data_IF_688622240436
#
_entry.id   IF_688622240436
#
_cell.length_a   1.000
_cell.length_b   1.000
_cell.length_c   1.000
_cell.angle_alpha   90.00
_cell.angle_beta   90.00
_cell.angle_gamma   90.00
#
_symmetry.space_group_name_H-M   'P 1'
#
loop_
_entity.id
_entity.type
_entity.pdbx_description
1 polymer ?
#
# COMPACT_ATOMS: atom_id res chain seq x y z
N UNK A 1 -31.41 5.94 -11.55
CA UNK A 1 -30.38 4.86 -11.95
C UNK A 1 -29.43 5.29 -11.85
N UNK A 2 -28.25 5.24 -11.70
CA UNK A 2 -27.15 5.76 -11.49
C UNK A 2 -26.05 5.16 -12.20
N UNK A 3 -25.65 5.38 -13.84
CA UNK A 3 -25.01 4.48 -14.73
C UNK A 3 -23.78 4.32 -14.15
N UNK A 4 -23.20 3.44 -13.75
CA UNK A 4 -21.64 3.23 -13.31
C UNK A 4 -20.68 3.38 -14.39
N UNK A 5 -20.30 4.90 -14.97
CA UNK A 5 -19.49 5.06 -15.74
C UNK A 5 -17.88 4.70 -15.34
N UNK A 6 -17.83 4.40 -15.98
CA UNK A 6 -16.70 3.44 -16.08
C UNK A 6 -14.72 4.54 -16.19
N UNK A 7 -14.50 5.28 -15.79
CA UNK A 7 -13.09 6.35 -16.04
C UNK A 7 -12.07 5.85 -16.06
N UNK A 8 -11.48 6.47 -16.81
CA UNK A 8 -10.21 6.00 -16.87
C UNK A 8 -9.49 6.45 -15.76
N UNK A 9 -8.25 5.90 -15.45
CA UNK A 9 -7.77 6.24 -13.82
C UNK A 9 -6.82 7.37 -14.30
N UNK A 10 -6.54 8.04 -15.35
CA UNK A 10 -5.75 9.13 -15.18
C UNK A 10 -6.34 10.24 -15.44
N UNK A 11 -7.72 10.06 -15.64
CA UNK A 11 -8.57 11.11 -15.53
C UNK A 11 -9.17 10.96 -14.14
N UNK A 12 -9.42 10.22 -13.12
CA UNK A 12 -9.40 10.31 -12.37
C UNK A 12 -8.38 10.51 -10.78
N UNK A 13 -7.20 10.56 -11.63
CA UNK A 13 -6.09 10.64 -10.63
C UNK A 13 -5.83 12.36 -10.64
N UNK A 14 -5.56 12.45 -9.19
CA UNK A 14 -5.06 13.80 -8.70
C UNK A 14 -3.71 13.77 -7.94
N UNK A 15 -2.93 14.37 -8.87
CA UNK A 15 -1.38 14.04 -8.08
C UNK A 15 -1.12 14.53 -6.64
N UNK A 16 -1.15 13.35 -5.52
CA UNK A 16 -0.89 13.34 -4.51
C UNK A 16 0.53 13.93 -3.98
N UNK A 17 0.57 15.24 -3.30
CA UNK A 17 1.61 15.68 -2.23
C UNK A 17 2.41 14.45 -1.41
N UNK A 18 2.85 13.53 -1.74
CA UNK A 18 3.58 12.78 -0.97
C UNK A 18 5.03 13.56 0.53
N UNK A 19 4.67 13.29 1.56
CA UNK A 19 6.15 13.75 2.10
C UNK A 19 5.97 13.04 3.31
N UNK A 20 7.31 13.50 3.88
CA UNK A 20 7.84 12.06 4.96
C UNK A 20 6.72 12.71 6.57
N UNK A 21 6.66 11.64 7.05
CA UNK A 21 6.13 11.64 8.41
C UNK A 21 7.04 12.52 9.16
N UNK A 22 8.14 12.47 9.00
CA UNK A 22 9.14 13.46 10.34
C UNK A 22 9.19 14.66 9.76
N UNK A 23 8.77 14.68 8.45
CA UNK A 23 9.11 16.41 7.92
C UNK A 23 7.35 17.02 8.60
N UNK A 24 6.19 16.39 8.62
CA UNK A 24 5.06 16.82 8.73
C UNK A 24 4.66 16.69 10.19
N UNK A 25 5.31 15.71 11.48
CA UNK A 25 5.40 16.24 12.56
C UNK A 25 5.99 17.50 12.71
N UNK A 26 7.32 17.23 12.11
CA UNK A 26 8.28 18.77 12.82
C UNK A 26 7.50 20.05 12.02
N UNK A 27 6.69 20.13 11.52
CA UNK A 27 5.54 21.01 11.19
C UNK A 27 4.57 21.24 12.06
N UNK A 28 3.64 20.28 12.36
CA UNK A 28 2.83 20.55 13.51
C UNK A 28 2.99 20.96 14.38
N UNK A 29 4.46 20.78 15.20
CA UNK A 29 4.96 20.90 16.68
C UNK A 29 5.53 22.74 15.99
N UNK A 30 6.32 23.04 15.07
CA UNK A 30 6.12 24.24 14.66
C UNK A 30 4.70 25.14 14.74
N UNK A 31 3.81 24.57 13.89
CA UNK A 31 2.39 25.12 14.03
C UNK A 31 1.70 25.27 15.41
N UNK A 32 1.88 24.39 15.79
CA UNK A 32 0.70 24.32 17.51
C UNK A 32 1.54 24.99 18.49
N UNK A 33 3.02 25.82 18.16
CA UNK A 33 3.92 27.22 18.56
C UNK A 33 3.45 28.55 18.60
N UNK A 34 3.47 28.52 17.72
CA UNK A 34 2.08 29.83 17.20
C UNK A 34 1.39 30.56 17.88
N UNK A 35 1.16 31.72 18.48
CA UNK A 35 0.63 31.96 20.22
C UNK A 35 -0.78 33.31 19.76
N UNK A 36 -0.28 33.17 18.06
CA UNK A 36 -1.36 35.10 17.72
C UNK A 36 -1.90 34.01 15.93
N UNK A 37 -2.80 34.58 16.07
CA UNK A 37 -3.48 34.40 14.33
C UNK A 37 -2.59 35.01 13.19
N UNK A 38 -1.94 36.20 12.91
CA UNK A 38 -1.12 36.38 12.09
C UNK A 38 -0.20 35.31 12.29
N UNK A 39 0.84 35.05 13.20
CA UNK A 39 1.86 34.49 13.50
C UNK A 39 1.68 33.03 12.70
N UNK A 40 -0.01 32.76 13.05
CA UNK A 40 -0.18 31.42 12.60
C UNK A 40 -0.51 31.34 10.79
N UNK A 41 -0.88 32.52 10.47
CA UNK A 41 -1.06 32.43 9.16
C UNK A 41 0.32 32.37 8.53
N UNK A 42 1.44 33.33 8.84
CA UNK A 42 2.96 33.32 8.34
C UNK A 42 3.22 31.81 8.62
N UNK A 43 3.22 31.48 9.67
CA UNK A 43 3.64 29.82 9.55
C UNK A 43 3.44 29.08 9.22
N UNK A 44 2.01 29.68 8.38
CA UNK A 44 1.63 28.13 7.48
C UNK A 44 1.79 28.46 5.86
N UNK A 45 1.81 29.59 5.90
CA UNK A 45 2.87 30.03 4.37
C UNK A 45 3.81 29.50 4.10
N UNK A 46 4.82 29.82 5.12
CA UNK A 46 6.23 29.30 5.65
C UNK A 46 6.58 27.98 5.48
N UNK A 47 5.64 26.98 6.15
CA UNK A 47 6.03 26.00 6.53
C UNK A 47 5.41 25.17 5.08
N UNK A 48 4.48 25.22 4.64
CA UNK A 48 3.97 24.58 3.67
C UNK A 48 4.53 24.77 2.40
N UNK A 49 4.95 26.20 1.96
CA UNK A 49 5.85 26.84 1.19
C UNK A 49 7.27 26.13 0.96
N UNK A 50 7.80 25.45 1.65
CA UNK A 50 8.94 24.34 2.13
C UNK A 50 9.21 22.81 1.92
N UNK A 51 7.72 22.47 1.13
CA UNK A 51 7.15 21.72 1.27
C UNK A 51 8.18 20.39 0.08
N UNK A 52 9.36 19.57 0.44
CA UNK A 52 9.83 18.86 -0.32
C UNK A 52 8.53 17.74 -0.75
N UNK A 53 8.02 17.56 -1.57
CA UNK A 53 6.68 16.77 -2.33
C UNK A 53 8.35 15.36 -2.81
N UNK A 54 8.10 14.33 -2.18
CA UNK A 54 8.45 13.29 -3.06
C UNK A 54 7.76 12.71 -4.52
N UNK A 55 8.94 12.37 -5.55
CA UNK A 55 7.98 11.92 -6.31
C UNK A 55 7.83 10.30 -5.95
N UNK A 56 7.01 9.97 -7.07
CA UNK A 56 6.41 8.22 -6.36
C UNK A 56 7.66 7.28 -7.05
N UNK A 57 8.51 8.14 -8.09
CA UNK A 57 9.91 7.18 -7.94
C UNK A 57 11.03 7.02 -7.17
N UNK A 58 10.92 7.67 -6.14
CA UNK A 58 11.99 7.94 -5.43
C UNK A 58 10.80 7.92 -3.71
N UNK A 59 9.66 7.25 -4.04
CA UNK A 59 9.28 6.90 -2.50
C UNK A 59 10.31 5.44 -1.95
N UNK A 60 11.03 4.23 -2.73
CA UNK A 60 11.80 4.10 -2.68
C UNK A 60 13.28 4.49 -2.14
N UNK A 61 14.06 5.32 -2.90
CA UNK A 61 15.46 5.66 -2.59
C UNK A 61 15.82 6.11 -1.14
N UNK A 62 15.11 6.24 -0.57
CA UNK A 62 15.19 6.79 0.90
C UNK A 62 14.92 5.33 2.33
N UNK A 63 14.31 4.43 2.17
CA UNK A 63 14.97 3.28 2.50
C UNK A 63 15.78 2.76 2.59
N UNK A 64 16.43 3.13 3.98
CA UNK A 64 18.01 2.55 4.51
C UNK A 64 17.98 1.02 4.74
N UNK A 65 17.11 1.15 5.35
CA UNK A 65 16.77 -0.27 6.01
C UNK A 65 16.99 -1.72 4.42
N UNK A 66 17.47 -3.01 4.58
CA UNK A 66 17.51 -3.68 3.50
C UNK A 66 15.87 -4.10 3.44
N UNK A 67 15.06 -4.36 3.97
CA UNK A 67 13.55 -4.16 3.93
C UNK A 67 13.09 -2.83 3.08
N UNK A 68 12.58 -2.57 2.07
CA UNK A 68 12.13 -1.78 1.17
C UNK A 68 10.12 -1.44 1.69
N UNK A 69 9.73 -1.02 2.70
CA UNK A 69 8.86 -0.63 3.58
C UNK A 69 8.55 0.60 3.74
N UNK A 70 7.39 0.69 2.88
CA UNK A 70 6.37 2.26 2.88
C UNK A 70 5.52 2.15 3.45
N UNK A 71 5.14 2.75 4.10
CA UNK A 71 3.56 2.98 5.24
C UNK A 71 3.26 4.23 4.72
N UNK A 72 2.28 4.38 3.80
CA UNK A 72 1.54 5.66 3.47
C UNK A 72 0.23 6.11 4.20
N UNK A 73 0.63 7.31 5.24
CA UNK A 73 -0.53 7.89 6.15
C UNK A 73 -1.52 8.63 5.63
N UNK A 74 -2.55 8.92 5.38
CA UNK A 74 -3.31 9.85 5.48
C UNK A 74 -5.00 10.24 5.74
N UNK A 75 -5.36 10.90 5.99
CA UNK A 75 -7.26 11.26 6.53
C UNK A 75 -8.01 10.39 5.58
N UNK A 76 -8.94 9.77 5.89
CA UNK A 76 -10.00 9.12 5.23
C UNK A 76 -10.44 9.82 3.85
N UNK A 77 -10.66 9.37 2.47
CA UNK A 77 -11.32 10.01 1.62
C UNK A 77 -10.36 10.68 0.97
N UNK A 78 -8.78 10.60 1.20
CA UNK A 78 -7.70 11.90 0.09
C UNK A 78 -6.96 10.81 -0.82
N UNK A 79 -7.80 9.65 -1.28
CA UNK A 79 -7.14 9.14 -2.30
C UNK A 79 -6.29 8.13 -1.75
N UNK A 80 -5.70 7.27 -0.89
CA UNK A 80 -4.90 6.28 -0.86
C UNK A 80 -4.65 4.74 -1.65
N UNK A 81 -6.59 4.41 -1.77
CA UNK A 81 -6.78 3.60 -2.28
C UNK A 81 -6.51 4.02 -4.07
N UNK A 82 -6.90 5.04 -4.57
CA UNK A 82 -6.54 5.14 -5.75
C UNK A 82 -5.18 5.72 -6.08
N UNK A 83 -4.76 5.98 -5.09
CA UNK A 83 -2.88 6.07 -5.10
C UNK A 83 -2.24 4.27 -5.52
N UNK A 84 -2.65 3.31 -4.43
CA UNK A 84 -2.29 1.95 -5.20
C UNK A 84 -2.90 1.36 -6.59
N UNK A 85 -3.83 1.57 -6.64
CA UNK A 85 -4.56 1.44 -7.97
C UNK A 85 -3.75 2.20 -9.38
N UNK A 86 -3.30 3.09 -8.98
CA UNK A 86 -2.22 4.38 -10.24
C UNK A 86 -0.94 3.78 -9.93
N UNK A 87 -0.53 3.77 -9.09
CA UNK A 87 0.99 3.03 -9.02
C UNK A 87 1.03 1.63 -9.73
N UNK A 88 -0.01 0.59 -9.22
CA UNK A 88 0.27 -0.62 -9.85
C UNK A 88 -0.24 -0.15 -11.76
N UNK A 89 -1.34 0.45 -11.88
CA UNK A 89 -1.35 1.24 -13.49
C UNK A 89 0.11 1.44 -14.36
N UNK A 90 0.28 2.31 -13.30
CA UNK A 90 1.69 3.06 -14.07
C UNK A 90 3.02 1.91 -14.10
N UNK A 91 2.97 1.46 -13.20
CA UNK A 91 3.87 -0.16 -13.60
C UNK A 91 3.70 -0.98 -14.34
N UNK A 92 2.26 -1.46 -14.96
CA UNK A 92 1.85 -1.98 -15.94
C UNK A 92 1.88 -1.23 -17.14
N UNK A 93 1.94 -0.06 -17.15
CA UNK A 93 2.38 0.29 -18.69
C UNK A 93 3.42 1.00 -18.67
N UNK A 94 4.78 0.05 -17.79
CA UNK A 94 6.13 0.39 -17.68
C UNK A 94 6.86 1.72 -17.27
N UNK A 95 6.04 2.31 -16.53
CA UNK A 95 6.76 3.19 -16.15
C UNK A 95 6.67 4.28 -14.96
N UNK A 96 6.70 3.04 -13.93
CA UNK A 96 7.12 3.05 -12.55
C UNK A 96 8.27 1.45 -12.77
N UNK A 97 9.30 1.67 -11.74
CA UNK A 97 9.68 0.86 -10.85
C UNK A 97 10.17 -0.65 -11.85
N UNK A 98 10.61 -0.21 -13.54
CA UNK A 98 10.80 -2.08 -14.03
C UNK A 98 11.65 -2.88 -13.37
N UNK A 99 12.01 -2.71 -12.49
CA UNK A 99 13.01 -3.67 -11.33
C UNK A 99 12.00 -4.65 -10.78
N UNK A 100 11.13 -4.43 -10.90
CA UNK A 100 9.70 -5.22 -10.51
C UNK A 100 9.36 -6.45 -11.17
N UNK A 101 9.16 -7.48 -11.64
CA UNK A 101 8.80 -8.30 -12.36
C UNK A 101 7.09 -8.49 -12.03
N UNK A 102 6.71 -8.13 -10.78
CA UNK A 102 5.24 -8.51 -10.47
C UNK A 102 4.92 -6.92 -9.28
N UNK A 103 4.16 -6.66 -9.88
CA UNK A 103 3.16 -5.74 -8.90
C UNK A 103 1.39 -6.36 -8.70
N UNK A 104 1.69 -6.49 -6.94
CA UNK A 104 0.15 -7.38 -6.61
C UNK A 104 -0.22 -5.97 -5.88
N UNK A 105 -1.80 -6.08 -5.95
CA UNK A 105 -2.43 -5.49 -5.03
C UNK A 105 -3.73 -6.06 -4.01
N UNK A 106 -3.37 -6.29 -3.14
CA UNK A 106 -4.05 -6.84 -2.07
C UNK A 106 -4.92 -5.89 -1.64
N UNK A 107 -5.88 -6.49 -1.46
CA UNK A 107 -7.03 -5.30 -0.71
C UNK A 107 -8.06 -5.78 0.55
N UNK A 108 -7.09 -4.96 1.31
CA UNK A 108 -7.07 -5.59 3.03
C UNK A 108 -8.54 -5.86 3.28
N UNK A 109 -9.31 -4.96 3.03
CA UNK A 109 -11.08 -4.94 3.25
C UNK A 109 -11.54 -6.69 3.06
N UNK A 110 -11.29 -7.19 1.91
CA UNK A 110 -11.60 -7.82 1.51
C UNK A 110 -11.14 -9.28 2.00
N UNK A 111 -10.47 -9.41 3.10
CA UNK A 111 -9.84 -10.66 3.94
C UNK A 111 -10.45 -10.81 5.07
N UNK A 112 -11.37 -11.16 5.52
CA UNK A 112 -12.50 -11.23 6.31
C UNK A 112 -12.42 -13.04 6.61
N UNK A 113 -13.06 -13.41 8.10
CA UNK A 113 -13.34 -14.64 8.45
C UNK A 113 -14.51 -15.25 7.41
N UNK A 114 -15.16 -14.22 7.25
CA UNK A 114 -16.25 -14.56 5.88
C UNK A 114 -15.62 -15.28 4.63
N UNK A 115 -14.81 -14.60 4.64
CA UNK A 115 -14.14 -15.20 2.99
C UNK A 115 -13.54 -15.55 2.89
N UNK A 116 -12.53 -15.92 4.42
CA UNK A 116 -11.75 -17.07 5.25
C UNK A 116 -11.83 -17.63 6.00
N UNK A 117 -13.15 -18.61 5.84
CA UNK A 117 -13.58 -19.37 6.45
C UNK A 117 -12.50 -20.26 7.25
N UNK A 118 -12.09 -20.42 8.88
CA UNK A 118 -11.50 -20.91 9.52
C UNK A 118 -11.81 -22.10 9.58
N UNK A 119 -11.16 -23.41 8.71
CA UNK A 119 -11.98 -24.85 8.74
C UNK A 119 -11.36 -25.73 9.97
N UNK A 120 -11.83 -26.42 10.75
CA UNK A 120 -11.38 -26.74 11.82
C UNK A 120 -9.98 -27.58 11.77
N UNK A 121 -9.26 -27.56 10.75
CA UNK A 121 -7.66 -27.85 10.32
C UNK A 121 -7.13 -26.45 10.22
N UNK A 122 -5.77 -26.67 10.94
CA UNK A 122 -4.95 -25.33 11.29
C UNK A 122 -4.16 -24.65 10.15
N UNK A 123 -4.34 -25.19 9.01
CA UNK A 123 -4.10 -24.89 7.80
C UNK A 123 -3.66 -22.73 7.94
N UNK A 124 -2.42 -23.03 7.75
CA UNK A 124 -1.77 -21.12 7.81
C UNK A 124 -2.37 -21.00 6.49
N UNK A 125 -2.70 -19.65 5.97
CA UNK A 125 -2.92 -19.22 4.22
C UNK A 125 -1.34 -18.54 4.29
N UNK A 126 -0.43 -19.02 2.58
CA UNK A 126 0.69 -18.40 2.27
C UNK A 126 0.44 -16.99 1.49
N UNK A 127 0.97 -15.98 0.62
CA UNK A 127 0.56 -15.36 0.04
C UNK A 127 -0.07 -15.53 -1.13
N UNK A 128 0.42 -16.68 -1.54
CA UNK A 128 0.58 -17.25 -2.70
C UNK A 128 -1.20 -17.51 -3.19
N UNK A 129 -1.84 -18.25 -1.92
CA UNK A 129 -3.05 -18.83 -1.82
C UNK A 129 -3.87 -17.12 -1.62
N UNK A 130 -3.48 -16.19 -0.56
CA UNK A 130 -4.06 -14.64 -0.60
C UNK A 130 -4.56 -14.34 -2.24
N UNK A 131 -3.38 -14.12 -2.98
CA UNK A 131 -3.18 -13.74 -4.38
C UNK A 131 -4.45 -14.81 -5.08
N UNK A 132 -3.88 -15.88 -5.31
CA UNK A 132 -4.92 -16.60 -5.82
C UNK A 132 -6.36 -16.80 -5.25
N UNK A 133 -6.67 -16.22 -3.97
CA UNK A 133 -8.12 -16.15 -4.04
C UNK A 133 -8.99 -14.81 -4.48
N UNK A 134 -8.01 -13.50 -4.42
CA UNK A 134 -8.15 -12.37 -4.58
C UNK A 134 -8.75 -12.58 -6.10
N UNK A 135 -7.72 -13.28 -6.80
CA UNK A 135 -7.35 -12.86 -8.39
C UNK A 135 -8.03 -14.25 -9.16
N UNK A 136 -7.69 -15.45 -8.78
CA UNK A 136 -8.42 -16.43 -9.35
C UNK A 136 -9.25 -17.21 -8.77
N UNK A 137 -10.46 -16.58 -8.10
CA UNK A 137 -11.52 -17.14 -7.07
C UNK A 137 -12.13 -18.65 -7.60
N UNK A 138 -11.84 -19.19 -9.04
CA UNK A 138 -12.79 -20.11 -9.70
C UNK A 138 -11.72 -20.94 -10.35
N UNK A 139 -10.11 -20.49 -10.32
CA UNK A 139 -8.86 -21.18 -10.95
C UNK A 139 -7.99 -21.50 -9.39
N UNK A 140 -7.30 -22.33 -9.61
CA UNK A 140 -6.27 -22.84 -9.04
C UNK A 140 -4.82 -23.06 -9.66
N UNK A 141 -3.80 -22.07 -8.89
CA UNK A 141 -2.86 -22.13 -9.41
C UNK A 141 -2.00 -23.43 -9.25
N UNK A 142 -1.50 -23.70 -10.90
CA UNK A 142 -0.86 -24.67 -10.46
C UNK A 142 0.60 -24.94 -9.75
N UNK A 143 1.58 -26.32 -9.67
CA UNK A 143 2.77 -26.35 -8.85
C UNK A 143 3.43 -25.70 -8.96
N UNK A 144 3.60 -25.52 -10.38
CA UNK A 144 4.97 -24.20 -11.41
C UNK A 144 4.76 -23.31 -10.75
N UNK A 145 3.63 -22.42 -11.26
CA UNK A 145 3.25 -21.26 -11.34
C UNK A 145 3.24 -20.38 -9.47
N UNK A 146 2.57 -21.87 -8.46
CA UNK A 146 3.09 -21.11 -7.28
C UNK A 146 4.43 -21.34 -6.84
N UNK A 147 5.51 -22.09 -7.56
CA UNK A 147 7.13 -22.56 -6.74
C UNK A 147 7.53 -20.95 -7.73
N UNK A 148 6.86 -20.46 -8.94
CA UNK A 148 7.20 -19.71 -9.98
C UNK A 148 7.34 -18.14 -8.92
N UNK A 149 5.89 -17.93 -8.77
CA UNK A 149 5.73 -16.79 -7.83
C UNK A 149 6.66 -17.10 -7.02
N UNK A 150 6.59 -17.71 -5.92
CA UNK A 150 7.75 -18.29 -4.51
C UNK A 150 9.19 -18.12 -4.95
N UNK A 151 9.64 -17.99 -6.03
CA UNK A 151 11.31 -17.46 -6.53
C UNK A 151 11.18 -15.95 -6.89
N UNK A 152 9.99 -15.55 -7.65
CA UNK A 152 10.47 -14.09 -7.61
C UNK A 152 9.85 -13.05 -6.17
N UNK A 153 9.36 -13.76 -5.23
CA UNK A 153 9.60 -13.09 -4.25
C UNK A 153 10.83 -13.57 -3.41
N UNK A 154 11.56 -14.85 -3.47
CA UNK A 154 12.50 -14.78 -2.96
C UNK A 154 13.82 -14.30 -3.23
N UNK A 155 13.66 -14.17 -4.84
CA UNK A 155 14.70 -12.62 -5.53
C UNK A 155 14.21 -11.26 -5.15
N UNK A 156 13.04 -10.96 -4.86
CA UNK A 156 12.48 -9.40 -4.38
C UNK A 156 12.35 -8.62 -5.35
N UNK A 157 11.98 -9.33 -6.50
CA UNK A 157 10.81 -9.27 -7.68
C UNK A 157 9.59 -8.52 -7.68
N UNK A 158 9.18 -8.73 -6.47
CA UNK A 158 7.71 -8.73 -6.21
C UNK A 158 7.34 -7.73 -5.31
N UNK A 159 6.49 -6.74 -5.96
CA UNK A 159 6.26 -5.90 -4.82
C UNK A 159 4.33 -6.07 -4.62
N UNK A 160 4.37 -5.75 -2.89
CA UNK A 160 3.02 -5.94 -3.17
C UNK A 160 2.79 -4.73 -2.39
N UNK A 161 1.34 -4.02 -2.97
CA UNK A 161 0.68 -2.76 -2.16
C UNK A 161 -0.80 -3.24 -1.56
N UNK A 162 -0.42 -3.08 -0.43
CA UNK A 162 -1.46 -3.47 0.97
C UNK A 162 -2.65 -2.19 0.99
N UNK A 163 -3.39 -2.35 0.47
CA UNK A 163 -4.57 -1.42 0.50
C UNK A 163 -5.66 -1.47 1.74
N UNK A 164 -6.03 -0.99 2.49
CA UNK A 164 -6.87 -0.93 3.44
C UNK A 164 -6.34 -1.25 5.04
N UNK A 165 -4.92 -1.01 5.17
CA UNK A 165 -4.47 -1.43 6.20
C UNK A 165 -5.00 -1.17 7.92
N UNK A 166 -5.57 0.10 8.26
CA UNK A 166 -5.97 0.26 8.48
C UNK A 166 -7.47 -0.81 9.59
N UNK A 167 -8.54 -1.64 8.25
CA UNK A 167 -9.26 -2.25 8.61
C UNK A 167 -8.96 -3.89 8.67
N UNK A 168 -7.48 -3.97 9.00
CA UNK A 168 -7.00 -5.43 8.95
C UNK A 168 -7.42 -5.45 10.87
N UNK A 169 -7.12 -4.24 11.59
CA UNK A 169 -7.25 -4.71 12.89
C UNK A 169 -8.98 -5.18 13.65
N UNK A 170 -9.68 -5.01 12.83
CA UNK A 170 -11.40 -5.28 12.70
C UNK A 170 -11.64 -6.59 12.97
N UNK A 171 -11.09 -7.11 11.92
CA UNK A 171 -11.47 -8.54 11.46
C UNK A 171 -10.18 -9.72 10.95
N UNK A 172 -9.12 -9.58 11.15
CA UNK A 172 -8.48 -10.78 10.98
C UNK A 172 -8.63 -11.97 11.31
N UNK A 173 -8.45 -12.86 10.75
CA UNK A 173 -8.80 -14.35 11.31
C UNK A 173 -6.99 -14.74 11.56
N UNK A 174 -7.03 -15.58 12.92
CA UNK A 174 -5.71 -15.88 13.32
C UNK A 174 -4.71 -16.49 12.06
N UNK A 175 -5.06 -17.07 11.03
CA UNK A 175 -4.19 -17.83 9.66
C UNK A 175 -4.02 -16.59 9.09
N UNK A 176 -4.56 -15.19 8.46
CA UNK A 176 -3.73 -14.28 8.28
C UNK A 176 -2.66 -13.62 8.71
N UNK A 177 -3.17 -13.23 9.95
CA UNK A 177 -2.15 -12.86 10.84
C UNK A 177 -0.51 -13.29 10.77
N UNK A 178 -0.23 -14.59 10.40
CA UNK A 178 0.95 -15.40 9.64
C UNK A 178 1.53 -15.23 8.80
N UNK A 179 0.79 -14.64 7.63
CA UNK A 179 0.80 -14.41 6.10
C UNK A 179 1.67 -12.80 6.53
N UNK A 180 1.18 -11.97 7.59
CA UNK A 180 1.24 -10.52 7.90
C UNK A 180 2.36 -10.32 8.43
N UNK A 181 2.89 -11.36 9.46
CA UNK A 181 4.15 -11.68 10.40
C UNK A 181 5.01 -12.28 9.52
N UNK A 182 4.62 -13.06 8.31
CA UNK A 182 6.06 -13.72 7.34
C UNK A 182 6.50 -12.06 6.40
N UNK A 183 5.42 -11.73 5.99
CA UNK A 183 5.68 -10.38 5.22
C UNK A 183 6.31 -9.02 5.94
N UNK A 184 6.37 -8.98 7.14
CA UNK A 184 6.69 -8.13 7.87
C UNK A 184 8.18 -8.15 8.67
N UNK A 185 7.87 -10.09 9.32
CA UNK A 185 9.55 -10.73 9.31
C UNK A 185 10.45 -11.21 8.26
N UNK A 186 9.87 -11.39 7.47
CA UNK A 186 10.98 -11.84 5.43
C UNK A 186 12.14 -10.79 6.13
N UNK A 187 12.91 -11.24 6.66
CA UNK A 187 14.96 -10.96 5.94
C UNK A 187 14.95 -11.61 4.79
N UNK A 188 15.47 -11.00 4.09
CA UNK A 188 16.60 -11.33 3.10
C UNK A 188 17.33 -12.38 3.91
#
# INVERSE_FOLDING_TARGET
>A
MNTCQKVPIEECYINLSITRTEEQEEKEKKLQSAKSNDEIINTYEEIYRNTTSIDIKEIFDKCKDRKKQVLVIGRAGIGKSIFCRYVAYQWAEGKLWSHYELVILITLNSLTHESHPTSASDVKYSLVDLVQKQYFPCESLSGDDKMYFKSLCDEGKVLLLLDGYDELSLNISHQLKSVFDTIYQTPK
#
